data_IF_207146905625
#
_entry.id   IF_207146905625
#
_cell.length_a   1.000
_cell.length_b   1.000
_cell.length_c   1.000
_cell.angle_alpha   90.00
_cell.angle_beta   90.00
_cell.angle_gamma   90.00
#
_symmetry.space_group_name_H-M   'P 1'
#
loop_
_entity.id
_entity.type
_entity.pdbx_description
1 polymer ?
#
# COMPACT_ATOMS: atom_id res chain seq x y z
N UNK A 1 36.14 -18.75 -32.01
CA UNK A 1 36.77 -18.76 -30.65
C UNK A 1 36.14 -19.86 -29.91
N UNK A 2 36.99 -21.11 -29.74
CA UNK A 2 36.63 -22.10 -28.38
C UNK A 2 36.10 -21.15 -26.99
N UNK A 3 34.74 -20.69 -26.53
CA UNK A 3 34.23 -20.68 -24.76
C UNK A 3 35.09 -21.46 -24.34
N UNK A 4 36.08 -20.93 -23.51
CA UNK A 4 36.60 -21.95 -22.11
C UNK A 4 35.78 -21.83 -21.65
N UNK A 5 35.15 -22.88 -21.19
CA UNK A 5 33.85 -23.30 -20.14
C UNK A 5 34.70 -23.13 -19.13
N UNK A 6 34.14 -21.85 -18.13
CA UNK A 6 34.52 -21.33 -16.87
C UNK A 6 33.89 -22.30 -16.41
N UNK A 7 34.83 -22.86 -15.13
CA UNK A 7 34.00 -23.75 -13.91
C UNK A 7 33.73 -23.06 -13.21
N UNK A 8 31.63 -23.27 -13.01
CA UNK A 8 31.20 -22.50 -12.37
C UNK A 8 30.58 -23.00 -10.83
N UNK A 9 31.59 -24.43 -10.31
CA UNK A 9 31.31 -24.46 -9.30
C UNK A 9 32.09 -23.77 -8.02
N UNK A 10 31.71 -23.40 -7.09
CA UNK A 10 32.31 -23.60 -5.60
C UNK A 10 32.33 -24.63 -4.53
N UNK A 11 33.17 -25.01 -3.95
CA UNK A 11 33.73 -26.22 -2.89
C UNK A 11 32.68 -25.46 -1.08
N UNK A 12 32.08 -26.18 -0.51
CA UNK A 12 32.27 -25.63 0.57
C UNK A 12 33.28 -25.34 1.18
N UNK A 13 34.44 -25.58 1.49
CA UNK A 13 35.74 -25.46 1.68
C UNK A 13 35.80 -24.06 1.33
N UNK A 14 35.88 -23.64 -0.06
CA UNK A 14 36.35 -22.31 -0.62
C UNK A 14 35.40 -21.00 -0.42
N UNK A 15 34.14 -21.49 -0.49
CA UNK A 15 32.77 -20.69 0.02
C UNK A 15 33.48 -20.19 1.56
N UNK A 16 33.16 -21.14 2.19
CA UNK A 16 33.77 -20.77 3.74
C UNK A 16 34.61 -19.93 3.77
N UNK A 17 36.11 -20.32 3.47
CA UNK A 17 37.23 -19.29 3.15
C UNK A 17 36.88 -17.79 2.67
N UNK A 18 36.37 -17.90 1.60
CA UNK A 18 36.13 -16.50 1.18
C UNK A 18 34.86 -15.61 1.16
N UNK A 19 33.96 -16.38 2.28
CA UNK A 19 33.22 -15.74 3.54
C UNK A 19 33.84 -15.14 4.86
N UNK A 20 35.31 -16.36 5.06
CA UNK A 20 35.82 -15.62 6.30
C UNK A 20 36.95 -15.00 5.98
N UNK A 21 37.18 -13.89 4.60
CA UNK A 21 37.89 -13.50 4.36
C UNK A 21 37.38 -12.20 3.85
N UNK A 22 36.29 -12.01 3.76
CA UNK A 22 34.86 -10.91 3.45
C UNK A 22 34.83 -10.23 2.32
N UNK A 23 35.22 -11.42 1.17
CA UNK A 23 35.52 -10.99 -0.64
C UNK A 23 33.99 -10.64 -0.74
N UNK A 24 33.69 -9.68 -2.16
CA UNK A 24 32.87 -9.33 -2.22
C UNK A 24 31.93 -10.36 -3.10
N UNK A 25 30.98 -10.89 -2.44
CA UNK A 25 30.26 -12.03 -2.96
C UNK A 25 28.59 -11.89 -2.63
N UNK A 26 27.65 -12.70 -3.07
CA UNK A 26 26.39 -12.44 -2.45
C UNK A 26 26.07 -14.08 -2.97
N UNK A 27 25.50 -14.12 -1.88
CA UNK A 27 25.01 -15.88 -1.25
C UNK A 27 23.88 -15.79 -1.69
N UNK A 28 23.03 -16.43 -3.06
CA UNK A 28 21.68 -16.77 -2.51
C UNK A 28 21.10 -18.24 -2.20
N UNK A 29 20.15 -18.04 -1.38
CA UNK A 29 19.44 -19.42 -1.43
C UNK A 29 18.39 -19.87 -2.23
N UNK A 30 18.06 -21.01 -2.66
CA UNK A 30 17.45 -20.92 -3.99
C UNK A 30 15.77 -22.05 -3.77
N UNK A 31 16.73 -22.48 -3.01
CA UNK A 31 15.52 -23.92 -1.93
C UNK A 31 13.95 -22.69 -1.11
N UNK A 32 12.97 -23.56 -1.08
CA UNK A 32 12.09 -23.13 -0.47
C UNK A 32 12.29 -22.53 0.49
N UNK A 33 10.98 -21.67 1.02
CA UNK A 33 11.37 -20.42 2.06
C UNK A 33 11.34 -21.09 3.53
N UNK A 34 10.58 -22.06 3.15
CA UNK A 34 10.31 -23.09 4.58
C UNK A 34 11.73 -23.85 4.65
N UNK A 35 12.58 -24.43 3.41
CA UNK A 35 13.33 -25.49 3.99
C UNK A 35 14.71 -24.33 4.27
N UNK A 36 15.04 -22.72 3.55
CA UNK A 36 15.83 -22.06 4.32
C UNK A 36 15.36 -21.25 5.53
N UNK A 37 14.40 -21.27 6.02
CA UNK A 37 14.07 -21.11 7.41
C UNK A 37 14.19 -22.30 8.32
N UNK A 38 14.27 -22.83 8.31
CA UNK A 38 14.60 -24.42 8.71
C UNK A 38 16.12 -24.08 8.79
N UNK A 39 16.73 -23.63 8.14
CA UNK A 39 18.41 -24.05 8.25
C UNK A 39 19.21 -23.75 6.83
N UNK A 40 20.09 -22.74 6.93
CA UNK A 40 20.57 -22.02 6.34
C UNK A 40 22.29 -21.46 5.95
N UNK A 41 22.75 -21.84 4.62
CA UNK A 41 24.17 -20.70 5.17
C UNK A 41 23.70 -19.97 5.92
N UNK A 42 24.93 -19.45 6.99
CA UNK A 42 25.06 -18.53 7.61
C UNK A 42 25.48 -16.91 6.48
N UNK A 43 24.66 -16.20 6.48
CA UNK A 43 24.60 -14.65 6.11
C UNK A 43 24.53 -15.11 4.42
N UNK A 44 23.64 -16.02 4.11
CA UNK A 44 22.94 -16.31 2.76
C UNK A 44 22.02 -15.37 2.80
N UNK A 45 21.07 -15.46 1.76
CA UNK A 45 20.13 -14.56 1.53
C UNK A 45 18.62 -15.10 0.89
N UNK A 46 17.46 -15.81 1.49
CA UNK A 46 16.49 -16.70 0.80
C UNK A 46 16.32 -15.50 -0.52
N UNK A 47 16.47 -16.08 -2.33
CA UNK A 47 16.02 -15.61 -3.08
C UNK A 47 14.70 -16.79 -4.38
N UNK A 48 14.00 -15.55 -4.79
CA UNK A 48 13.02 -16.67 -5.85
C UNK A 48 13.72 -16.03 -7.00
N UNK A 49 14.06 -16.34 -8.34
CA UNK A 49 14.79 -16.35 -9.55
C UNK A 49 13.66 -16.81 -10.21
N UNK A 50 12.59 -16.10 -10.45
CA UNK A 50 11.34 -15.86 -11.46
C UNK A 50 11.99 -15.14 -12.48
N UNK A 51 11.14 -15.59 -13.60
CA UNK A 51 11.41 -14.46 -14.65
C UNK A 51 11.34 -13.25 -14.55
N UNK A 52 10.37 -12.37 -13.59
CA UNK A 52 10.50 -11.22 -13.16
C UNK A 52 11.68 -10.50 -12.54
N UNK A 53 12.35 -11.67 -11.48
CA UNK A 53 13.74 -11.45 -11.20
C UNK A 53 15.00 -11.26 -11.93
N UNK A 54 14.69 -11.99 -12.82
CA UNK A 54 15.72 -12.03 -14.28
C UNK A 54 15.46 -10.85 -14.89
N UNK A 55 14.78 -9.95 -15.18
CA UNK A 55 14.51 -8.91 -15.89
C UNK A 55 14.73 -7.67 -15.22
N UNK A 56 14.66 -7.60 -13.63
CA UNK A 56 14.68 -6.42 -12.53
C UNK A 56 15.99 -6.52 -12.32
N UNK A 57 16.12 -7.53 -11.23
CA UNK A 57 16.97 -7.73 -10.12
C UNK A 57 18.54 -8.30 -11.01
N UNK A 58 18.26 -8.56 -11.66
CA UNK A 58 19.74 -9.19 -12.16
C UNK A 58 20.68 -8.14 -12.99
N UNK A 59 20.18 -7.24 -13.65
CA UNK A 59 21.39 -6.05 -14.70
C UNK A 59 21.49 -5.57 -13.52
N UNK A 60 20.79 -5.24 -12.35
CA UNK A 60 21.46 -3.74 -11.23
C UNK A 60 22.76 -4.75 -10.05
N UNK A 61 22.75 -6.16 -10.30
CA UNK A 61 23.71 -6.73 -9.81
C UNK A 61 25.43 -5.99 -10.43
N UNK A 62 26.18 -5.31 -9.48
CA UNK A 62 27.16 -4.80 -10.17
C UNK A 62 28.49 -6.38 -10.51
N UNK A 63 29.10 -5.67 -11.95
CA UNK A 63 29.69 -6.99 -12.72
C UNK A 63 30.78 -7.57 -11.62
N UNK A 64 31.10 -6.75 -11.33
CA UNK A 64 32.38 -7.13 -10.17
C UNK A 64 32.27 -8.16 -8.96
N UNK A 65 30.75 -8.15 -8.59
CA UNK A 65 30.33 -9.31 -7.41
C UNK A 65 30.57 -10.42 -7.65
N UNK A 66 30.91 -11.84 -7.10
CA UNK A 66 30.70 -12.84 -7.06
C UNK A 66 29.43 -13.60 -6.90
N UNK A 67 28.86 -14.22 -7.40
CA UNK A 67 27.43 -14.61 -7.00
C UNK A 67 27.59 -16.11 -6.67
N UNK A 68 27.19 -16.81 -5.40
CA UNK A 68 27.48 -17.85 -5.31
C UNK A 68 25.83 -18.14 -4.68
N UNK A 69 25.11 -19.15 -5.87
CA UNK A 69 23.63 -19.69 -5.26
C UNK A 69 23.87 -21.37 -4.89
N UNK A 70 22.68 -21.23 -4.28
CA UNK A 70 22.71 -22.38 -3.54
C UNK A 70 21.12 -23.26 -3.62
N UNK A 71 21.18 -24.23 -3.57
CA UNK A 71 20.06 -25.32 -3.98
C UNK A 71 20.05 -26.91 -3.27
N UNK A 72 18.93 -27.36 -3.52
CA UNK A 72 18.50 -28.60 -3.29
C UNK A 72 17.65 -29.52 -4.19
N UNK A 73 17.96 -29.75 -5.32
CA UNK A 73 19.02 -30.65 -5.61
C UNK A 73 19.74 -29.04 -6.69
N UNK A 74 21.59 -29.63 -6.88
CA UNK A 74 22.25 -28.52 -7.16
C UNK A 74 21.99 -27.92 -8.51
N UNK A 75 21.22 -28.97 -9.39
CA UNK A 75 20.61 -29.11 -10.52
C UNK A 75 20.21 -27.20 -11.46
N UNK A 76 19.16 -26.97 -10.26
CA UNK A 76 18.52 -25.68 -10.11
C UNK A 76 19.38 -24.47 -10.15
N UNK A 77 20.54 -24.78 -9.16
CA UNK A 77 21.76 -23.25 -8.87
C UNK A 77 22.48 -23.67 -10.03
N UNK A 78 22.63 -24.52 -10.48
CA UNK A 78 23.63 -24.93 -11.74
C UNK A 78 22.88 -23.76 -13.09
N UNK A 79 21.80 -24.13 -13.38
CA UNK A 79 21.04 -23.73 -14.58
C UNK A 79 20.88 -22.59 -14.82
N UNK A 80 20.74 -21.43 -13.27
CA UNK A 80 20.50 -20.35 -13.35
C UNK A 80 22.08 -19.84 -12.84
N UNK A 81 23.20 -20.26 -12.56
CA UNK A 81 24.44 -20.20 -12.42
C UNK A 81 24.96 -19.85 -13.97
N UNK A 82 24.72 -20.99 -14.85
CA UNK A 82 25.27 -20.19 -16.33
C UNK A 82 24.44 -19.27 -16.48
N UNK A 83 23.17 -19.33 -16.77
CA UNK A 83 22.63 -18.55 -17.27
C UNK A 83 22.82 -16.68 -16.81
N UNK A 84 23.30 -16.73 -15.42
CA UNK A 84 23.83 -15.67 -15.02
C UNK A 84 25.51 -15.39 -15.64
N UNK A 85 25.87 -15.92 -15.90
CA UNK A 85 27.24 -15.87 -16.42
C UNK A 85 26.91 -15.82 -18.18
N UNK A 86 25.61 -16.06 -18.89
CA UNK A 86 25.60 -15.66 -20.22
C UNK A 86 24.92 -14.18 -19.71
N UNK A 87 24.69 -14.07 -18.96
CA UNK A 87 24.03 -11.99 -19.05
C UNK A 87 25.11 -11.49 -18.29
N UNK A 88 26.34 -11.80 -18.46
CA UNK A 88 27.93 -11.36 -18.05
C UNK A 88 27.88 -11.13 -16.46
N UNK A 89 27.56 -12.05 -15.64
CA UNK A 89 27.60 -11.96 -13.79
C UNK A 89 28.51 -12.79 -13.82
N UNK A 90 29.59 -12.75 -12.50
CA UNK A 90 30.08 -13.43 -11.88
C UNK A 90 29.39 -14.21 -11.06
N UNK A 91 28.64 -15.35 -11.77
CA UNK A 91 27.98 -16.01 -10.97
C UNK A 91 28.79 -17.92 -10.56
N UNK A 92 28.50 -18.56 -9.58
CA UNK A 92 28.91 -19.73 -9.40
C UNK A 92 27.75 -20.00 -8.75
N UNK A 93 28.00 -21.98 -8.57
CA UNK A 93 26.97 -22.69 -7.47
C UNK A 93 27.85 -23.61 -6.82
N UNK A 94 27.06 -23.63 -5.31
CA UNK A 94 27.57 -24.98 -4.41
C UNK A 94 27.55 -26.40 -5.00
N UNK A 95 28.90 -27.14 -4.85
CA UNK A 95 29.13 -28.06 -5.50
C UNK A 95 28.29 -29.20 -4.30
N UNK A 96 27.47 -30.30 -4.89
CA UNK A 96 26.95 -31.11 -4.31
C UNK A 96 25.64 -30.73 -3.38
N UNK A 97 25.47 -29.42 -3.85
CA UNK A 97 23.94 -28.74 -3.07
C UNK A 97 24.04 -28.47 -1.84
N UNK A 98 23.14 -27.82 -1.12
CA UNK A 98 23.20 -27.38 0.65
C UNK A 98 23.55 -28.41 1.35
N UNK A 99 23.40 -29.61 0.96
CA UNK A 99 23.57 -30.77 1.67
C UNK A 99 25.05 -31.15 1.76
N UNK A 100 26.12 -30.19 1.08
CA UNK A 100 27.60 -30.94 0.89
C UNK A 100 28.31 -29.45 1.64
N UNK A 101 27.33 -28.67 2.38
CA UNK A 101 27.76 -27.57 3.39
C UNK A 101 28.29 -28.19 4.68
N UNK A 102 29.70 -27.64 5.07
CA UNK A 102 30.80 -28.01 6.37
C UNK A 102 30.41 -26.64 7.30
N UNK A 103 30.02 -25.38 7.06
CA UNK A 103 30.21 -24.50 7.48
C UNK A 103 28.91 -24.03 8.67
N UNK A 104 29.27 -22.47 8.93
CA UNK A 104 28.35 -22.41 10.00
C UNK A 104 26.85 -22.33 9.36
N UNK A 105 25.75 -22.86 9.98
CA UNK A 105 24.51 -22.48 9.39
C UNK A 105 23.42 -21.77 10.16
N UNK A 106 22.44 -20.84 9.75
CA UNK A 106 21.77 -20.26 10.63
C UNK A 106 20.09 -20.33 10.58
N UNK A 107 19.34 -20.59 10.98
CA UNK A 107 17.91 -20.76 11.36
C UNK A 107 17.24 -19.85 11.01
N UNK A 108 16.18 -19.29 10.74
CA UNK A 108 15.31 -18.28 10.77
C UNK A 108 15.17 -17.67 9.20
N UNK A 109 14.66 -16.46 9.12
CA UNK A 109 14.59 -15.35 7.97
C UNK A 109 16.17 -15.05 8.20
N UNK A 110 17.15 -14.56 7.07
CA UNK A 110 18.31 -13.63 6.99
C UNK A 110 17.56 -12.37 6.99
N UNK A 111 19.14 -11.52 8.08
CA UNK A 111 18.70 -10.28 8.02
C UNK A 111 17.62 -9.98 9.01
N UNK A 112 17.95 -8.82 9.70
CA UNK A 112 16.73 -8.12 10.22
C UNK A 112 15.23 -8.13 9.61
N UNK A 113 14.21 -8.02 9.76
CA UNK A 113 12.48 -7.64 9.16
C UNK A 113 12.30 -7.23 10.42
N UNK A 114 11.59 -6.06 10.01
CA UNK A 114 10.52 -5.06 10.33
C UNK A 114 9.16 -5.11 9.43
N UNK A 115 7.95 -5.90 10.51
CA UNK A 115 7.01 -5.49 9.78
C UNK A 115 6.47 -4.52 9.48
N UNK A 116 5.27 -3.86 8.64
CA UNK A 116 4.80 -3.15 8.16
C UNK A 116 4.35 -2.16 9.24
N UNK A 117 3.39 -3.04 10.34
CA UNK A 117 2.82 -2.18 11.58
C UNK A 117 3.70 -1.97 12.44
N UNK A 118 5.37 -2.87 12.57
CA UNK A 118 6.48 -2.11 13.63
C UNK A 118 6.47 -0.98 13.16
N UNK A 119 7.02 -0.99 11.66
CA UNK A 119 7.51 0.20 11.33
C UNK A 119 6.81 1.70 11.42
N UNK A 120 5.59 1.46 10.99
CA UNK A 120 4.37 2.75 11.41
C UNK A 120 4.95 3.01 12.68
N UNK A 121 4.68 2.22 13.72
CA UNK A 121 5.04 2.87 15.54
C UNK A 121 6.26 3.15 15.43
N UNK A 122 7.23 3.06 14.76
CA UNK A 122 8.91 3.35 15.03
C UNK A 122 9.30 4.38 14.04
N UNK A 123 8.33 4.78 13.13
CA UNK A 123 8.74 6.02 11.90
C UNK A 123 9.83 6.35 11.72
N UNK A 124 9.61 7.27 12.82
CA UNK A 124 10.42 8.62 13.53
C UNK A 124 11.90 7.89 14.16
N UNK A 125 12.38 6.64 14.29
CA UNK A 125 13.44 6.20 15.24
C UNK A 125 13.95 5.97 14.32
N UNK A 126 13.77 5.75 12.59
CA UNK A 126 14.80 4.91 11.65
C UNK A 126 14.68 5.63 10.77
N UNK A 127 16.14 5.23 10.06
CA UNK A 127 16.62 5.73 8.47
C UNK A 127 15.70 4.98 7.71
N UNK A 128 15.00 5.29 7.12
CA UNK A 128 14.23 5.02 6.19
C UNK A 128 15.05 5.04 4.82
N UNK A 129 15.52 3.90 4.17
CA UNK A 129 16.93 3.48 2.97
C UNK A 129 15.60 3.12 1.66
N UNK A 130 15.29 3.66 0.86
CA UNK A 130 14.66 3.18 -0.62
C UNK A 130 15.19 3.23 -1.47
N UNK A 131 15.67 1.97 -1.89
CA UNK A 131 16.57 1.26 -2.81
C UNK A 131 16.20 1.10 -4.42
N UNK A 132 14.47 1.99 -4.26
CA UNK A 132 14.28 1.93 -5.87
C UNK A 132 14.78 2.67 -6.61
N UNK A 133 14.57 2.53 -8.21
CA UNK A 133 15.49 4.08 -8.94
C UNK A 133 14.36 4.70 -9.01
N UNK A 134 14.67 6.20 -8.93
CA UNK A 134 14.13 7.29 -8.69
C UNK A 134 13.26 7.72 -9.64
N UNK A 135 12.95 7.33 -10.19
CA UNK A 135 11.36 7.48 -11.17
C UNK A 135 10.22 6.82 -10.15
N UNK A 136 10.64 5.23 -9.53
CA UNK A 136 9.93 4.65 -8.74
C UNK A 136 9.78 5.51 -7.92
N UNK A 137 10.47 6.19 -6.89
CA UNK A 137 10.21 6.61 -5.78
C UNK A 137 9.21 8.19 -5.70
N UNK A 138 9.53 9.20 -7.30
CA UNK A 138 9.22 10.34 -7.09
C UNK A 138 7.75 10.08 -7.30
N UNK A 139 7.47 8.82 -7.82
CA UNK A 139 5.94 8.43 -7.84
C UNK A 139 4.95 8.19 -6.84
N UNK A 140 5.90 7.62 -5.47
CA UNK A 140 4.88 7.36 -4.26
C UNK A 140 6.30 6.48 -3.69
N UNK A 141 6.32 7.23 -2.07
CA UNK A 141 7.27 6.88 -1.15
C UNK A 141 6.89 6.61 0.61
N UNK A 142 7.27 6.04 1.19
CA UNK A 142 6.90 6.44 2.47
C UNK A 142 7.56 7.93 3.00
N UNK A 143 6.79 8.87 3.26
CA UNK A 143 7.00 10.16 4.38
C UNK A 143 8.54 9.79 4.94
N UNK A 144 9.22 10.97 4.67
CA UNK A 144 10.73 10.91 5.16
C UNK A 144 12.07 9.91 4.63
N UNK A 145 11.30 8.83 3.75
CA UNK A 145 12.57 8.10 3.28
C UNK A 145 13.88 9.08 2.42
N UNK A 146 14.35 8.85 2.06
CA UNK A 146 15.81 8.84 1.43
C UNK A 146 15.94 7.52 0.62
N UNK A 147 16.09 8.23 -0.92
CA UNK A 147 16.57 7.19 -2.23
C UNK A 147 18.15 7.31 -2.42
N UNK A 148 18.07 5.82 -2.63
CA UNK A 148 19.78 5.59 -2.91
C UNK A 148 19.37 4.03 -3.49
N UNK A 149 19.23 4.42 -4.93
CA UNK A 149 18.96 2.80 -5.79
C UNK A 149 19.80 1.82 -5.70
N UNK A 150 19.56 0.89 -5.68
CA UNK A 150 20.87 -0.40 -5.25
C UNK A 150 22.16 -0.25 -6.23
N UNK A 151 21.84 0.27 -7.22
CA UNK A 151 23.45 0.11 -8.19
C UNK A 151 23.90 0.85 -7.29
N UNK A 152 23.87 1.80 -6.61
CA UNK A 152 24.78 2.81 -6.21
C UNK A 152 25.36 3.38 -4.82
N UNK A 153 24.59 1.57 -4.24
CA UNK A 153 24.92 1.57 -2.73
C UNK A 153 26.27 0.37 -2.80
N UNK A 154 26.63 -0.25 -3.95
CA UNK A 154 28.27 -0.35 -3.80
C UNK A 154 29.17 -0.07 -4.18
N UNK A 155 28.50 1.67 -4.13
CA UNK A 155 29.84 2.75 -4.14
C UNK A 155 30.01 3.34 -2.65
N UNK A 156 31.55 3.09 -2.56
CA UNK A 156 31.90 3.60 -1.51
C UNK A 156 31.71 4.92 -0.72
N UNK A 157 31.49 5.73 -1.66
CA UNK A 157 31.84 7.40 -1.02
C UNK A 157 29.47 7.80 -0.91
N UNK A 158 29.19 6.92 -1.54
CA UNK A 158 27.85 6.80 -1.35
C UNK A 158 27.29 6.18 0.34
N UNK A 159 27.77 5.20 0.75
CA UNK A 159 28.10 4.41 1.52
C UNK A 159 28.16 5.32 2.94
N UNK A 160 29.42 6.34 3.02
CA UNK A 160 29.06 7.26 3.80
C UNK A 160 28.62 8.33 3.90
N UNK A 161 27.56 8.31 2.98
CA UNK A 161 26.24 9.53 3.38
C UNK A 161 25.45 8.98 4.56
N UNK A 162 25.55 7.45 4.46
CA UNK A 162 24.24 6.75 5.23
C UNK A 162 24.68 7.12 6.83
N UNK A 163 23.85 7.44 7.53
CA UNK A 163 23.91 7.30 9.15
C UNK A 163 24.31 5.66 9.85
N UNK A 164 25.34 5.89 10.18
CA UNK A 164 25.87 4.82 11.35
C UNK A 164 24.98 4.63 12.62
N UNK A 165 24.47 6.15 12.87
CA UNK A 165 24.14 5.98 14.73
C UNK A 165 22.37 5.47 14.57
N UNK A 166 21.68 5.32 13.20
CA UNK A 166 20.36 5.20 12.92
C UNK A 166 20.13 3.91 12.89
N UNK A 167 19.24 3.13 13.12
CA UNK A 167 18.69 1.79 12.66
C UNK A 167 17.84 2.23 11.04
N UNK A 168 18.56 1.40 10.32
CA UNK A 168 18.30 1.25 8.82
C UNK A 168 17.35 0.65 8.76
N UNK A 169 16.31 1.01 7.58
CA UNK A 169 15.31 -0.56 7.17
C UNK A 169 15.44 0.49 5.51
N UNK A 170 15.24 -0.80 5.25
CA UNK A 170 15.38 -0.62 3.57
C UNK A 170 14.07 -1.09 2.78
N UNK A 171 13.55 -0.24 1.73
CA UNK A 171 12.68 -0.31 1.27
C UNK A 171 13.02 -0.75 -0.17
N UNK A 172 11.76 -1.51 -0.91
CA UNK A 172 10.97 -1.74 -2.32
C UNK A 172 10.56 -2.42 -2.55
N UNK A 173 9.62 -2.76 -3.70
CA UNK A 173 7.93 -2.66 -3.56
C UNK A 173 7.90 -4.01 -2.81
N UNK A 174 8.85 -5.82 -3.10
CA UNK A 174 8.36 -6.54 -2.77
C UNK A 174 9.46 -7.02 -1.54
N UNK A 175 10.49 -5.88 -0.59
CA UNK A 175 11.59 -6.60 -0.05
C UNK A 175 12.64 -7.26 -0.74
N UNK A 176 12.42 -7.85 -2.10
CA UNK A 176 13.67 -8.67 -2.63
C UNK A 176 14.70 -7.57 -2.86
N UNK A 177 14.63 -6.43 -3.66
CA UNK A 177 16.21 -5.36 -3.84
C UNK A 177 16.16 -5.07 -2.35
N UNK A 178 15.69 -4.89 -1.52
CA UNK A 178 15.61 -4.27 0.06
C UNK A 178 16.56 -5.64 0.84
N UNK A 179 16.52 -6.21 0.02
CA UNK A 179 17.36 -7.52 0.87
C UNK A 179 18.89 -7.59 -0.14
N UNK A 180 18.77 -7.36 -1.01
CA UNK A 180 20.44 -7.08 -1.73
C UNK A 180 20.77 -5.42 -0.95
N UNK A 181 20.48 -4.45 -0.97
CA UNK A 181 20.81 -3.50 0.06
C UNK A 181 20.92 -3.75 1.17
N UNK A 182 20.62 -4.62 1.62
CA UNK A 182 20.98 -4.92 3.82
C UNK A 182 21.83 -5.91 3.54
N UNK A 183 22.07 -6.27 2.54
CA UNK A 183 23.24 -7.48 2.78
C UNK A 183 24.81 -6.28 1.88
N UNK A 184 24.51 -5.45 1.12
CA UNK A 184 26.05 -4.35 0.78
C UNK A 184 26.28 -3.61 1.69
N UNK A 185 24.65 -3.02 2.77
CA UNK A 185 25.03 -2.22 3.97
C UNK A 185 25.78 -3.29 5.17
N UNK A 186 25.68 -4.27 5.33
CA UNK A 186 26.14 -5.48 6.46
C UNK A 186 27.78 -5.18 5.73
N UNK A 187 28.06 -5.62 4.49
CA UNK A 187 29.67 -5.37 4.43
C UNK A 187 30.18 -4.52 4.74
N UNK A 188 29.75 -3.17 4.63
CA UNK A 188 30.07 -1.51 4.88
C UNK A 188 30.05 -1.61 6.79
N UNK A 189 29.74 -2.63 7.12
CA UNK A 189 29.54 -2.14 9.02
C UNK A 189 28.09 -2.01 9.29
N UNK A 190 27.32 -1.56 8.47
CA UNK A 190 26.10 -0.86 8.88
C UNK A 190 24.98 -2.14 9.36
N UNK A 191 24.65 -2.09 10.15
CA UNK A 191 23.05 -3.24 10.45
C UNK A 191 21.98 -2.37 10.00
N UNK A 192 21.58 -2.99 9.30
CA UNK A 192 20.20 -2.74 8.74
C UNK A 192 18.78 -3.63 8.74
N UNK A 193 17.48 -3.55 8.76
CA UNK A 193 16.27 -4.39 8.85
C UNK A 193 15.84 -4.14 6.97
N UNK A 194 15.39 -4.94 6.98
CA UNK A 194 14.18 -4.67 5.69
C UNK A 194 13.09 -5.10 5.89
N UNK A 195 12.44 -3.98 5.24
CA UNK A 195 10.53 -4.07 5.29
C UNK A 195 10.07 -5.27 4.70
N UNK A 196 9.51 -6.28 6.04
CA UNK A 196 8.70 -7.35 5.29
C UNK A 196 7.53 -7.39 4.11
N UNK A 197 7.88 -7.84 2.80
CA UNK A 197 6.67 -7.70 1.81
C UNK A 197 7.10 -6.02 1.48
N UNK A 198 7.85 -5.47 1.51
CA UNK A 198 8.19 -4.25 1.23
C UNK A 198 6.83 -2.66 0.98
N UNK A 199 6.85 -2.13 0.11
CA UNK A 199 6.01 -0.97 -0.25
C UNK A 199 4.87 -1.99 0.15
N UNK A 200 4.23 -3.10 -0.58
CA UNK A 200 3.03 -3.84 -1.45
C UNK A 200 2.31 -4.24 0.51
N UNK A 201 3.01 -4.70 1.12
CA UNK A 201 2.60 -4.99 2.64
C UNK A 201 2.62 -3.56 3.54
N UNK A 202 3.86 -2.37 3.31
CA UNK A 202 2.80 -0.95 3.55
C UNK A 202 1.80 -0.79 2.97
N UNK A 203 1.67 -0.61 2.34
CA UNK A 203 -0.08 -0.41 1.50
C UNK A 203 -1.17 -0.95 2.31
N UNK A 204 -0.74 -1.95 3.28
CA UNK A 204 -2.26 -2.93 3.16
C UNK A 204 -2.54 -2.42 4.84
N UNK A 205 -1.39 -1.64 5.67
CA UNK A 205 -1.68 -1.25 7.06
C UNK A 205 -2.62 -0.14 7.55
N UNK A 206 -3.55 -0.99 8.00
CA UNK A 206 -4.50 0.17 8.65
C UNK A 206 -4.87 0.23 10.04
N UNK A 207 -4.28 1.59 10.25
CA UNK A 207 -4.41 2.33 11.53
C UNK A 207 -5.59 2.28 12.13
N UNK A 208 -5.85 2.03 13.16
CA UNK A 208 -7.65 2.71 13.50
C UNK A 208 -7.02 4.23 14.72
N UNK A 209 -8.37 4.89 14.69
CA UNK A 209 -8.20 5.77 15.00
C UNK A 209 -9.66 6.38 15.64
N UNK A 210 -9.72 6.23 17.15
CA UNK A 210 -11.16 6.99 16.94
C UNK A 210 -11.43 8.45 17.49
N UNK A 211 -11.57 9.23 16.83
CA UNK A 211 -12.08 10.46 16.48
C UNK A 211 -13.37 11.01 17.09
N UNK A 212 -14.17 10.03 17.51
CA UNK A 212 -15.18 10.80 18.60
C UNK A 212 -15.71 9.53 19.29
N UNK A 213 -15.96 9.79 20.89
CA UNK A 213 -15.91 9.02 21.63
C UNK A 213 -17.53 8.43 22.16
N UNK A 214 -18.34 9.91 22.28
CA UNK A 214 -19.51 9.97 22.53
C UNK A 214 -20.20 11.12 22.28
N UNK A 215 -21.50 11.30 21.78
CA UNK A 215 -22.63 10.25 22.33
C UNK A 215 -22.48 8.73 21.25
N UNK A 216 -21.88 9.11 20.10
CA UNK A 216 -21.10 7.41 19.58
C UNK A 216 -20.49 7.70 19.64
N UNK A 217 -19.63 6.49 19.04
CA UNK A 217 -18.50 6.36 18.37
C UNK A 217 -17.94 6.53 17.22
N UNK A 218 -16.88 7.24 17.31
CA UNK A 218 -16.15 6.93 15.44
C UNK A 218 -14.91 6.61 15.54
N UNK A 219 -14.57 5.45 14.68
CA UNK A 219 -13.57 5.06 14.42
C UNK A 219 -12.97 5.04 13.12
N UNK A 220 -12.12 5.78 12.91
CA UNK A 220 -11.62 6.10 11.31
C UNK A 220 -10.21 5.33 11.17
N UNK A 221 -10.62 3.77 10.24
CA UNK A 221 -9.10 3.36 9.60
C UNK A 221 -9.21 3.79 8.81
N UNK A 222 -7.22 4.00 9.09
CA UNK A 222 -6.57 4.84 7.94
C UNK A 222 -5.80 3.90 7.28
N UNK A 223 -5.53 3.91 5.79
CA UNK A 223 -4.31 2.79 5.05
C UNK A 223 -3.92 3.43 4.47
N UNK A 224 -2.49 3.74 5.55
CA UNK A 224 -1.31 4.87 5.85
C UNK A 224 -0.56 4.61 4.72
N UNK A 225 -0.54 3.35 3.94
CA UNK A 225 0.28 3.76 2.52
C UNK A 225 0.10 4.31 1.14
N UNK A 226 -1.37 4.98 1.38
CA UNK A 226 -2.63 5.63 0.52
C UNK A 226 -3.34 6.23 0.32
N UNK A 227 -3.24 6.65 1.94
CA UNK A 227 -4.55 7.71 2.01
C UNK A 227 -5.95 7.68 2.21
N UNK A 228 -6.46 6.36 1.99
CA UNK A 228 -7.82 5.90 1.88
C UNK A 228 -8.22 5.66 3.52
N UNK A 229 -9.37 5.96 3.62
CA UNK A 229 -9.99 6.47 4.83
C UNK A 229 -11.04 5.51 4.72
N UNK A 230 -11.50 4.77 5.39
CA UNK A 230 -12.53 3.95 6.34
C UNK A 230 -13.40 4.37 7.43
N UNK A 231 -14.37 4.13 8.00
CA UNK A 231 -15.28 4.87 8.87
C UNK A 231 -15.82 3.53 9.93
N UNK A 232 -16.07 3.15 11.02
CA UNK A 232 -16.93 2.19 11.82
C UNK A 232 -17.55 3.72 12.81
N UNK A 233 -18.69 3.28 12.67
CA UNK A 233 -19.51 4.32 13.36
C UNK A 233 -20.64 3.25 13.98
N UNK A 234 -20.21 3.49 15.71
CA UNK A 234 -20.79 2.45 16.76
C UNK A 234 -21.89 3.50 17.43
N UNK A 235 -23.10 2.73 17.77
CA UNK A 235 -23.83 3.53 18.64
C UNK A 235 -24.76 2.07 19.28
N UNK A 236 -24.45 1.99 20.84
CA UNK A 236 -25.27 0.67 21.54
C UNK A 236 -25.02 -0.22 20.85
N UNK A 237 -23.81 -0.84 21.08
CA UNK A 237 -23.07 -1.86 20.74
C UNK A 237 -23.59 -2.51 18.57
N UNK A 238 -23.74 -1.51 18.39
CA UNK A 238 -24.29 -1.60 16.92
C UNK A 238 -23.58 -0.81 15.62
N UNK A 239 -22.79 -1.16 15.07
CA UNK A 239 -22.09 -0.47 13.89
C UNK A 239 -22.51 -1.19 12.92
N UNK A 240 -22.02 0.78 11.99
CA UNK A 240 -21.98 0.63 10.80
C UNK A 240 -20.61 0.76 9.76
N UNK A 241 -20.39 0.06 9.09
CA UNK A 241 -19.14 0.40 8.25
C UNK A 241 -19.18 1.47 7.01
N UNK A 242 -18.44 1.72 6.59
CA UNK A 242 -18.54 3.02 5.25
C UNK A 242 -16.77 2.96 5.22
N UNK A 243 -17.10 2.35 3.52
CA UNK A 243 -15.71 2.28 2.33
C UNK A 243 -14.39 1.28 3.35
N UNK A 244 -14.96 0.16 3.66
CA UNK A 244 -14.27 -1.17 4.43
C UNK A 244 -12.99 -1.25 2.92
N UNK A 245 -11.65 -1.25 3.72
CA UNK A 245 -10.45 -1.96 2.81
C UNK A 245 -9.46 -2.87 3.11
N UNK A 246 -9.63 -3.13 2.34
CA UNK A 246 -8.10 -4.56 2.45
C UNK A 246 -6.86 -4.05 3.50
N UNK A 247 -6.95 -5.39 4.44
CA UNK A 247 -7.46 -6.31 4.90
C UNK A 247 -9.01 -6.29 5.63
N UNK A 248 -9.92 -7.38 5.64
CA UNK A 248 -11.40 -7.67 6.62
C UNK A 248 -11.27 -7.81 7.85
N UNK A 249 -9.81 -8.74 8.09
CA UNK A 249 -9.82 -9.25 9.40
C UNK A 249 -9.88 -8.06 10.13
N UNK A 250 -8.82 -6.87 10.08
CA UNK A 250 -8.50 -5.92 10.83
C UNK A 250 -10.20 -5.53 11.53
N UNK A 251 -11.35 -5.58 10.45
CA UNK A 251 -12.71 -4.83 11.14
C UNK A 251 -13.12 -5.66 11.97
N UNK A 252 -12.68 -7.23 11.50
CA UNK A 252 -13.34 -8.27 12.86
C UNK A 252 -12.76 -8.48 14.00
N UNK A 253 -11.21 -7.95 14.15
CA UNK A 253 -10.30 -7.79 14.73
C UNK A 253 -10.98 -6.54 15.91
N UNK A 254 -11.13 -5.16 15.25
CA UNK A 254 -11.72 -4.08 15.63
C UNK A 254 -13.16 -4.25 16.53
N UNK A 255 -14.21 -5.03 15.79
CA UNK A 255 -15.39 -5.41 16.22
C UNK A 255 -15.25 -6.31 17.30
N UNK A 256 -14.25 -7.35 18.02
CA UNK A 256 -13.97 -8.22 18.71
C UNK A 256 -13.17 -7.26 20.31
N UNK A 257 -12.60 -6.28 19.33
CA UNK A 257 -11.65 -5.55 20.89
C UNK A 257 -12.46 -4.66 21.53
N UNK A 258 -13.62 -3.80 20.79
CA UNK A 258 -14.35 -2.80 21.27
C UNK A 258 -15.39 -3.51 21.78
N UNK A 259 -16.35 -4.66 21.42
CA UNK A 259 -17.68 -5.25 21.64
C UNK A 259 -18.82 -4.67 21.18
N UNK A 260 -18.10 -4.34 19.71
CA UNK A 260 -19.16 -3.94 19.06
C UNK A 260 -20.09 -5.16 17.94
N UNK A 261 -21.07 -4.93 16.97
CA UNK A 261 -21.66 -5.65 16.00
C UNK A 261 -21.42 -5.09 14.35
N UNK A 262 -20.60 -5.30 13.54
CA UNK A 262 -21.09 -4.91 12.40
C UNK A 262 -22.50 -5.63 11.59
N UNK A 263 -23.53 -4.40 11.43
CA UNK A 263 -25.11 -4.72 11.22
C UNK A 263 -25.10 -4.54 9.75
N UNK A 264 -24.21 -3.41 8.98
CA UNK A 264 -24.46 -2.70 8.35
C UNK A 264 -23.21 -2.61 7.55
N UNK A 265 -22.86 -2.55 5.65
CA UNK A 265 -21.50 -1.65 5.50
C UNK A 265 -22.28 -1.06 3.91
N UNK A 266 -21.58 -0.29 4.07
CA UNK A 266 -21.43 0.55 2.48
C UNK A 266 -20.03 1.37 1.80
N UNK A 267 -20.68 0.95 0.93
CA UNK A 267 -20.26 1.88 -0.17
C UNK A 267 -20.46 3.20 -0.76
N UNK A 268 -19.50 4.41 -0.71
CA UNK A 268 -19.90 5.89 -0.88
C UNK A 268 -20.36 6.32 -2.60
N UNK A 269 -18.99 5.19 -3.12
CA UNK A 269 -19.46 4.80 -4.48
C UNK A 269 -18.37 3.75 -4.84
N UNK A 270 -18.61 3.28 -6.33
CA UNK A 270 -17.46 2.43 -6.87
C UNK A 270 -16.06 3.25 -7.08
N UNK A 271 -14.90 2.75 -6.05
CA UNK A 271 -13.72 3.09 -5.64
C UNK A 271 -12.96 2.49 -7.27
N UNK A 272 -11.77 3.78 -7.31
CA UNK A 272 -11.21 3.60 -8.92
C UNK A 272 -9.64 3.10 -8.45
N UNK A 273 -9.00 3.37 -7.14
CA UNK A 273 -7.84 3.59 -6.63
C UNK A 273 -7.61 2.15 -5.49
N UNK A 274 -8.47 1.13 -4.83
CA UNK A 274 -8.37 0.38 -4.20
C UNK A 274 -9.76 -0.37 -4.16
N UNK A 275 -9.69 -1.36 -3.69
CA UNK A 275 -10.46 -2.85 -3.84
C UNK A 275 -11.59 -3.15 -2.78
N UNK A 276 -12.77 -2.64 -2.59
CA UNK A 276 -13.56 -2.17 -1.71
C UNK A 276 -13.60 -3.44 -0.91
N UNK A 277 -13.34 -3.77 0.37
CA UNK A 277 -13.75 -4.95 1.20
C UNK A 277 -14.91 -5.19 1.54
N UNK A 278 -16.05 -4.56 0.62
CA UNK A 278 -17.06 -4.49 1.32
C UNK A 278 -18.29 -6.26 1.37
N UNK A 279 -17.70 -6.36 0.34
CA UNK A 279 -18.71 -7.51 -0.03
C UNK A 279 -17.82 -9.06 0.92
N UNK A 280 -16.63 -8.46 0.89
CA UNK A 280 -16.33 -9.96 1.48
C UNK A 280 -16.46 -9.48 3.44
N UNK A 281 -16.05 -8.58 3.79
CA UNK A 281 -16.92 -7.96 4.95
C UNK A 281 -18.25 -8.22 5.39
N UNK A 282 -18.90 -8.00 4.67
CA UNK A 282 -20.80 -8.42 5.09
C UNK A 282 -20.63 -10.21 4.82
N UNK A 283 -19.79 -10.53 4.20
CA UNK A 283 -19.82 -11.90 3.97
C UNK A 283 -19.15 -13.00 5.47
N UNK A 284 -18.12 -12.17 5.69
CA UNK A 284 -17.57 -12.78 6.94
C UNK A 284 -18.37 -12.60 8.31
N UNK A 285 -19.14 -10.97 8.32
CA UNK A 285 -19.77 -10.65 9.38
C UNK A 285 -21.21 -10.97 9.27
N UNK A 286 -21.54 -11.18 8.26
CA UNK A 286 -23.30 -12.11 7.93
C UNK A 286 -23.91 -10.36 7.87
N UNK A 287 -23.38 -8.94 7.83
CA UNK A 287 -23.95 -7.84 8.00
C UNK A 287 -24.51 -7.56 6.48
N UNK A 288 -25.72 -6.17 6.12
CA UNK A 288 -26.41 -6.04 5.08
C UNK A 288 -24.91 -5.53 4.29
N UNK A 289 -24.99 -5.47 2.98
CA UNK A 289 -24.46 -4.65 2.30
C UNK A 289 -25.09 -4.00 1.37
N UNK A 290 -25.27 -2.32 1.50
CA UNK A 290 -25.71 -1.18 0.88
C UNK A 290 -24.59 -0.56 -0.02
N UNK A 291 -25.00 -0.41 -1.50
CA UNK A 291 -24.61 0.28 -2.56
C UNK A 291 -25.21 1.35 -3.80
N UNK A 292 -24.60 1.89 -3.66
CA UNK A 292 -25.62 2.94 -4.79
C UNK A 292 -26.66 2.66 -6.04
N UNK A 293 -27.19 2.92 -5.86
CA UNK A 293 -28.80 2.52 -6.84
C UNK A 293 -28.53 3.10 -8.23
N UNK A 294 -27.27 3.93 -8.21
CA UNK A 294 -26.94 4.81 -9.15
C UNK A 294 -25.91 4.14 -9.99
N UNK A 295 -24.91 3.64 -9.34
CA UNK A 295 -24.09 2.10 -10.32
C UNK A 295 -24.28 1.25 -11.00
N UNK A 296 -23.56 0.76 -11.97
CA UNK A 296 -23.99 -1.25 -12.05
C UNK A 296 -23.01 -1.82 -11.22
N UNK A 297 -24.03 -3.30 -10.65
CA UNK A 297 -22.94 -3.71 -10.24
C UNK A 297 -23.11 -5.08 -10.50
N UNK A 298 -22.62 -6.28 -10.89
CA UNK A 298 -22.95 -7.58 -11.34
C UNK A 298 -22.97 -8.59 -10.30
N UNK A 299 -23.49 -8.28 -8.92
CA UNK A 299 -23.88 -9.24 -7.80
C UNK A 299 -24.60 -8.47 -7.40
N UNK A 300 -25.40 -9.74 -6.21
CA UNK A 300 -26.96 -8.81 -5.78
C UNK A 300 -26.21 -8.59 -4.18
N UNK A 301 -26.58 -7.05 -3.82
CA UNK A 301 -26.64 -6.13 -3.19
C UNK A 301 -28.10 -5.29 -2.48
N UNK A 302 -27.74 -4.83 -1.80
CA UNK A 302 -29.23 -3.86 -1.27
C UNK A 302 -28.86 -2.47 -1.81
N UNK A 303 -29.41 -2.36 -2.53
CA UNK A 303 -29.48 -0.77 -3.50
C UNK A 303 -30.00 0.18 -2.53
N UNK A 304 -29.31 1.30 -2.29
CA UNK A 304 -30.09 2.60 -1.90
C UNK A 304 -30.00 3.96 -2.67
N UNK A 305 -30.31 5.17 -2.39
CA UNK A 305 -30.96 6.15 -3.08
C UNK A 305 -30.85 7.63 -1.99
N UNK A 306 -30.93 8.62 -2.42
CA UNK A 306 -31.51 10.02 -1.94
C UNK A 306 -32.66 9.51 -0.75
N UNK A 307 -32.01 10.27 0.39
CA UNK A 307 -32.73 10.12 1.75
C UNK A 307 -33.52 8.96 2.35
N UNK A 308 -32.76 7.86 1.83
CA UNK A 308 -32.91 6.24 2.62
C UNK A 308 -32.36 6.78 4.01
N UNK A 309 -33.34 5.69 4.59
CA UNK A 309 -32.70 6.03 5.90
C UNK A 309 -32.47 4.46 7.12
N UNK A 310 -31.65 4.41 7.74
CA UNK A 310 -30.76 3.36 7.87
C UNK A 310 -30.73 3.83 10.13
N UNK A 311 -31.43 3.26 11.11
CA UNK A 311 -31.40 3.26 12.31
C UNK A 311 -30.50 1.74 12.03
N UNK A 312 -29.81 2.05 13.35
CA UNK A 312 -28.66 1.53 13.96
C UNK A 312 -28.46 2.35 15.76
N UNK A 313 -28.30 0.49 16.50
CA UNK A 313 -28.31 1.68 17.98
C UNK A 313 -29.07 2.42 18.14
N UNK A 314 -28.66 3.36 18.85
CA UNK A 314 -30.15 4.61 19.16
C UNK A 314 -29.92 5.81 18.22
N UNK A 315 -29.16 5.53 16.93
CA UNK A 315 -29.10 6.98 15.98
C UNK A 315 -29.29 6.63 14.34
N UNK A 316 -29.35 7.57 13.55
CA UNK A 316 -29.95 7.00 12.35
C UNK A 316 -28.86 7.76 11.25
N UNK A 317 -29.03 6.51 10.11
CA UNK A 317 -27.83 7.47 9.11
C UNK A 317 -28.88 7.83 8.09
N UNK A 318 -28.53 8.96 7.32
CA UNK A 318 -29.42 9.14 6.00
C UNK A 318 -28.97 9.47 5.01
N UNK A 319 -29.22 8.75 3.41
CA UNK A 319 -28.40 8.78 2.69
C UNK A 319 -28.66 10.68 1.77
N UNK A 320 -27.61 10.97 1.41
CA UNK A 320 -27.49 11.68 0.49
C UNK A 320 -27.24 11.48 -0.75
N UNK A 321 -27.58 11.36 -2.07
CA UNK A 321 -27.43 11.67 -3.23
C UNK A 321 -26.07 12.55 -3.60
N UNK A 322 -24.79 12.38 -4.05
CA UNK A 322 -23.97 13.54 -3.87
C UNK A 322 -23.23 13.18 -5.34
N UNK A 323 -23.55 13.57 -6.76
CA UNK A 323 -22.74 13.31 -7.73
C UNK A 323 -21.84 14.62 -7.84
N UNK A 324 -20.54 14.02 -8.37
CA UNK A 324 -20.05 14.26 -9.09
C UNK A 324 -18.26 13.64 -9.17
N UNK A 325 -17.80 13.19 -8.26
CA UNK A 325 -16.67 12.43 -8.48
C UNK A 325 -17.18 11.28 -9.24
N UNK A 326 -17.76 10.43 -9.26
CA UNK A 326 -18.83 9.47 -10.07
C UNK A 326 -20.36 9.78 -10.02
N UNK A 327 -21.12 9.29 -10.88
CA UNK A 327 -22.70 9.66 -10.83
C UNK A 327 -23.51 9.34 -10.02
N UNK A 328 -22.65 8.14 -9.05
CA UNK A 328 -23.31 7.07 -7.92
C UNK A 328 -22.86 7.32 -6.68
N UNK A 329 -22.52 8.71 -6.41
CA UNK A 329 -21.48 9.00 -5.24
C UNK A 329 -22.35 9.46 -4.74
N UNK A 330 -22.52 8.68 -3.31
CA UNK A 330 -23.28 9.11 -2.47
C UNK A 330 -22.70 10.35 -0.95
N UNK A 331 -23.22 10.45 0.28
CA UNK A 331 -22.39 10.90 1.59
C UNK A 331 -23.67 10.38 2.40
N UNK A 332 -23.07 9.94 3.45
CA UNK A 332 -24.19 9.72 4.56
C UNK A 332 -23.77 10.38 5.88
N UNK A 333 -25.34 10.73 6.39
CA UNK A 333 -25.43 11.82 7.52
C UNK A 333 -25.73 11.24 8.96
N UNK A 334 -25.00 11.62 9.85
CA UNK A 334 -25.67 10.40 11.01
C UNK A 334 -25.88 11.72 12.07
N UNK A 335 -26.82 11.93 12.51
CA UNK A 335 -27.70 12.16 13.12
C UNK A 335 -27.53 14.29 13.01
N UNK A 336 -27.28 14.39 11.68
CA UNK A 336 -27.03 15.96 11.12
C UNK A 336 -25.40 16.77 12.01
N UNK A 337 -24.81 15.73 12.70
CA UNK A 337 -23.56 15.98 13.27
C UNK A 337 -22.10 15.79 12.17
N UNK A 338 -22.83 14.19 11.83
CA UNK A 338 -21.36 13.61 11.40
C UNK A 338 -21.50 13.67 9.78
N UNK A 339 -20.93 13.90 8.85
CA UNK A 339 -21.31 13.49 7.53
C UNK A 339 -19.77 12.56 6.91
N UNK A 340 -20.22 11.97 5.71
CA UNK A 340 -19.32 11.05 5.51
C UNK A 340 -19.24 11.48 4.08
N UNK A 341 -18.22 12.19 3.15
CA UNK A 341 -18.27 12.39 2.16
C UNK A 341 -17.48 11.69 0.75
N UNK A 342 -17.56 10.58 0.93
CA UNK A 342 -16.77 10.29 0.23
C UNK A 342 -15.66 10.68 -0.60
N UNK A 343 -15.76 10.41 -1.80
CA UNK A 343 -14.37 11.56 -3.09
C UNK A 343 -15.03 12.84 -3.30
N UNK A 344 -16.20 13.06 -2.58
CA UNK A 344 -16.87 14.79 -2.65
C UNK A 344 -16.17 15.88 -2.26
N UNK A 345 -16.47 15.68 -1.15
CA UNK A 345 -15.51 16.74 0.00
C UNK A 345 -14.25 16.43 1.05
N UNK A 346 -13.33 16.82 0.66
CA UNK A 346 -12.28 16.69 1.47
C UNK A 346 -11.74 18.07 2.49
N UNK A 347 -10.74 17.38 3.54
CA UNK A 347 -10.00 18.34 4.64
C UNK A 347 -10.01 19.36 3.68
N UNK A 348 -8.94 19.38 3.09
CA UNK A 348 -8.46 20.67 2.08
C UNK A 348 -8.98 21.30 0.67
N UNK A 349 -9.38 20.39 0.54
CA UNK A 349 -9.68 20.13 -1.51
C UNK A 349 -11.28 19.48 -1.43
N UNK A 350 -11.57 19.24 -2.46
CA UNK A 350 -12.91 18.26 -3.25
C UNK A 350 -12.19 17.29 -4.08
N UNK A 351 -13.55 16.36 -4.54
CA UNK A 351 -12.73 15.58 -4.97
C UNK A 351 -12.54 15.74 -6.85
N UNK A 352 -11.99 15.16 -7.27
CA UNK A 352 -11.91 15.43 -9.22
C UNK A 352 -13.13 14.83 -9.69
N UNK A 353 -13.50 14.99 -10.70
CA UNK A 353 -14.07 14.79 -11.48
C UNK A 353 -13.80 13.40 -12.04
N UNK A 354 -14.53 12.43 -12.27
CA UNK A 354 -13.35 11.13 -12.55
C UNK A 354 -13.28 10.61 -13.98
N UNK A 355 -14.77 10.87 -14.92
CA UNK A 355 -14.86 10.61 -16.21
C UNK A 355 -13.90 11.75 -16.70
N UNK A 356 -12.68 11.28 -17.98
CA UNK A 356 -12.52 12.90 -18.88
C UNK A 356 -13.53 13.20 -19.67
N UNK A 357 -14.29 11.93 -20.55
CA UNK A 357 -14.86 12.32 -21.64
C UNK A 357 -16.05 13.35 -21.02
N UNK A 358 -16.42 13.11 -20.19
CA UNK A 358 -18.26 14.32 -19.40
C UNK A 358 -17.46 15.18 -18.51
N UNK A 359 -15.84 15.41 -17.89
CA UNK A 359 -15.24 15.78 -16.95
C UNK A 359 -16.24 17.39 -16.30
N UNK A 360 -16.48 18.18 -17.89
CA UNK A 360 -17.50 19.24 -17.38
C UNK A 360 -19.07 19.18 -16.69
N UNK A 361 -19.73 17.79 -17.25
CA UNK A 361 -20.89 17.58 -16.96
C UNK A 361 -20.65 17.32 -15.08
N UNK A 362 -19.69 16.73 -14.90
CA UNK A 362 -19.59 15.88 -13.70
C UNK A 362 -18.89 17.24 -12.67
N UNK A 363 -18.25 18.20 -13.22
CA UNK A 363 -17.67 19.10 -12.56
C UNK A 363 -18.96 20.20 -12.18
N UNK A 364 -20.12 20.56 -12.93
CA UNK A 364 -20.97 20.94 -12.61
C UNK A 364 -22.09 20.49 -11.30
N UNK A 365 -22.01 19.16 -11.82
CA UNK A 365 -22.97 18.14 -10.76
C UNK A 365 -22.26 18.10 -9.18
N UNK A 366 -20.62 18.48 -9.44
CA UNK A 366 -19.94 18.45 -7.86
C UNK A 366 -19.89 19.40 -7.13
N UNK A 367 -20.05 21.17 -8.46
CA UNK A 367 -20.07 22.23 -7.97
C UNK A 367 -21.59 22.53 -7.39
N UNK A 368 -22.44 21.34 -7.89
CA UNK A 368 -24.04 21.90 -7.18
C UNK A 368 -24.31 20.73 -5.85
N UNK A 369 -23.40 19.86 -5.80
CA UNK A 369 -23.48 18.53 -4.69
C UNK A 369 -22.95 19.92 -3.61
N UNK A 370 -21.57 20.13 -3.72
CA UNK A 370 -20.81 21.34 -2.93
C UNK A 370 -21.71 22.46 -2.44
N UNK A 371 -22.44 23.35 -2.65
CA UNK A 371 -23.28 24.16 -2.78
C UNK A 371 -24.54 23.77 -2.19
N UNK A 372 -25.23 22.97 -2.93
CA UNK A 372 -26.57 23.30 -2.98
C UNK A 372 -26.98 22.09 -1.50
N UNK A 373 -26.09 20.59 -1.58
CA UNK A 373 -26.15 19.96 -0.25
C UNK A 373 -25.43 20.10 0.45
N UNK A 374 -23.81 19.35 0.77
CA UNK A 374 -23.27 19.24 1.43
C UNK A 374 -23.01 21.17 2.71
N UNK A 375 -22.72 22.08 2.03
CA UNK A 375 -22.64 23.64 2.42
C UNK A 375 -23.96 23.66 3.13
N UNK A 376 -24.56 23.31 2.67
CA UNK A 376 -26.17 23.56 3.38
C UNK A 376 -26.63 23.20 4.95
N UNK A 377 -25.63 21.50 5.16
CA UNK A 377 -25.25 20.96 6.68
C UNK A 377 -25.13 21.84 7.26
N UNK A 378 -25.40 21.91 8.97
CA UNK A 378 -25.53 22.49 10.20
C UNK A 378 -23.94 22.64 10.00
N UNK A 379 -23.34 24.34 10.48
CA UNK A 379 -21.83 24.29 10.22
C UNK A 379 -20.97 24.10 11.45
N UNK A 380 -21.43 23.25 12.28
CA UNK A 380 -20.77 22.41 13.55
C UNK A 380 -20.52 21.01 12.92
N UNK A 381 -21.18 20.78 11.68
CA UNK A 381 -20.80 19.26 11.21
C UNK A 381 -19.79 18.60 10.56
N UNK A 382 -19.04 17.31 11.76
CA UNK A 382 -18.05 17.29 11.37
C UNK A 382 -17.84 16.23 9.62
N UNK A 383 -17.04 17.02 8.95
CA UNK A 383 -16.80 16.01 7.51
C UNK A 383 -15.80 15.16 7.56
N UNK A 384 -16.06 13.64 7.16
CA UNK A 384 -15.11 12.89 7.28
C UNK A 384 -15.12 12.29 5.77
N UNK A 385 -13.93 12.32 4.87
CA UNK A 385 -13.66 12.08 3.68
C UNK A 385 -12.82 10.45 3.63
N UNK A 386 -12.78 9.56 2.21
CA UNK A 386 -12.76 8.51 2.17
C UNK A 386 -11.28 8.31 1.92
N UNK A 387 -10.56 9.61 1.46
CA UNK A 387 -9.58 9.91 0.98
C UNK A 387 -8.46 11.21 1.64
N UNK A 388 -7.12 11.41 2.06
CA UNK A 388 -6.76 12.33 2.10
C UNK A 388 -5.58 12.79 1.23
N UNK A 389 -5.20 14.22 1.22
CA UNK A 389 -3.73 14.23 0.66
C UNK A 389 -2.61 13.90 1.24
N UNK A 390 -1.58 13.51 0.33
CA UNK A 390 -0.24 13.21 0.88
C UNK A 390 0.38 14.41 1.70
N UNK A 391 0.13 15.44 1.71
CA UNK A 391 0.65 16.63 2.33
C UNK A 391 0.02 17.32 3.46
N UNK A 392 -1.09 16.42 4.13
CA UNK A 392 -2.04 16.97 5.10
C UNK A 392 -1.64 16.18 6.29
N UNK A 393 -1.42 16.93 6.93
CA UNK A 393 -1.23 16.30 8.66
C UNK A 393 -2.61 16.07 9.17
N UNK A 394 -2.70 15.10 9.96
CA UNK A 394 -4.17 14.76 10.82
C UNK A 394 -4.08 15.74 11.69
N UNK A 395 -5.28 15.98 12.23
CA UNK A 395 -5.55 16.52 13.47
C UNK A 395 -6.03 15.26 14.56
N UNK A 396 -5.26 15.41 15.80
CA UNK A 396 -5.28 14.30 16.70
C UNK A 396 -5.81 13.21 16.30
N UNK A 397 -4.53 13.18 15.33
CA UNK A 397 -4.36 11.86 14.71
C UNK A 397 -5.24 11.05 13.61
N UNK A 398 -6.16 12.10 13.40
CA UNK A 398 -7.36 11.78 12.45
C UNK A 398 -7.21 12.89 10.98
N UNK A 399 -7.99 12.47 10.35
CA UNK A 399 -8.22 13.20 8.83
C UNK A 399 -9.57 13.88 9.30
N UNK A 400 -10.39 14.52 9.46
CA UNK A 400 -11.84 15.53 8.97
C UNK A 400 -11.20 16.75 9.63
N UNK A 401 -12.85 17.17 8.52
CA UNK A 401 -13.28 18.69 9.27
C UNK A 401 -14.58 19.16 9.80
N UNK A 402 -14.87 20.33 9.59
CA UNK A 402 -16.04 20.67 9.58
C UNK A 402 -16.91 21.26 8.66
N UNK A 403 -17.82 21.50 8.30
CA UNK A 403 -18.67 22.30 6.90
C UNK A 403 -18.35 24.14 7.29
N UNK A 404 -17.99 24.47 8.65
CA UNK A 404 -17.79 25.99 8.43
C UNK A 404 -16.15 26.03 8.04
N UNK A 405 -15.13 24.92 8.59
CA UNK A 405 -14.25 24.77 8.07
C UNK A 405 -14.31 24.83 6.23
N UNK A 406 -15.04 24.00 6.03
CA UNK A 406 -14.86 23.49 4.65
C UNK A 406 -15.67 24.45 3.40
N UNK A 407 -16.11 25.74 4.29
CA UNK A 407 -16.51 26.70 3.46
C UNK A 407 -16.13 27.81 3.29
N UNK A 408 -14.65 27.80 3.34
CA UNK A 408 -13.06 28.41 3.68
C UNK A 408 -12.15 27.96 2.80
N UNK A 409 -12.14 26.74 2.13
CA UNK A 409 -11.67 26.23 0.87
C UNK A 409 -11.62 27.19 -0.18
N UNK A 410 -10.30 27.24 -0.75
CA UNK A 410 -10.44 28.58 -1.86
C UNK A 410 -11.50 27.76 -2.81
N UNK A 411 -11.48 26.32 -3.60
CA UNK A 411 -12.04 25.91 -4.24
C UNK A 411 -13.85 26.42 -4.43
N UNK A 412 -14.46 26.54 -2.76
CA UNK A 412 -15.84 26.58 -2.46
C UNK A 412 -15.91 28.26 -2.65
N UNK A 413 -15.10 29.10 -2.75
CA UNK A 413 -15.01 30.84 -2.92
C UNK A 413 -15.52 31.08 -4.22
N UNK A 414 -15.14 30.18 -5.10
CA UNK A 414 -15.17 30.81 -6.91
C UNK A 414 -16.40 30.58 -7.61
N UNK A 415 -16.90 31.75 -8.48
CA UNK A 415 -17.86 31.22 -8.89
C UNK A 415 -18.00 29.81 -10.06
N UNK A 416 -19.14 29.43 -10.37
CA UNK A 416 -19.87 27.95 -10.95
C UNK A 416 -18.62 28.33 -12.33
N UNK A 417 -18.20 29.06 -13.23
CA UNK A 417 -17.63 29.17 -14.40
C UNK A 417 -16.55 28.89 -14.26
N UNK A 418 -15.70 29.78 -13.13
CA UNK A 418 -14.71 29.82 -12.47
C UNK A 418 -14.07 28.50 -12.34
N UNK A 419 -14.72 27.94 -11.39
CA UNK A 419 -14.58 26.08 -11.06
C UNK A 419 -14.70 25.13 -11.76
N UNK A 420 -15.34 25.49 -13.04
CA UNK A 420 -15.55 24.21 -13.95
C UNK A 420 -13.68 24.46 -14.59
N UNK A 421 -13.54 25.60 -15.40
CA UNK A 421 -12.83 25.91 -15.95
C UNK A 421 -11.30 25.44 -15.19
N UNK A 422 -11.12 25.47 -13.83
CA UNK A 422 -10.09 25.41 -13.06
C UNK A 422 -10.19 23.92 -13.38
N UNK A 423 -10.95 23.34 -12.12
CA UNK A 423 -11.13 21.79 -11.69
C UNK A 423 -10.95 20.97 -13.57
N UNK A 424 -12.05 21.06 -14.33
CA UNK A 424 -11.23 20.61 -15.80
C UNK A 424 -9.80 20.56 -16.29
N UNK A 425 -9.01 21.80 -15.81
CA UNK A 425 -7.89 21.95 -16.05
C UNK A 425 -6.58 21.38 -15.63
N UNK A 426 -6.93 20.60 -13.87
CA UNK A 426 -6.36 19.98 -13.32
C UNK A 426 -6.31 18.47 -13.19
N UNK A 427 -7.31 17.91 -14.46
CA UNK A 427 -8.06 16.67 -13.95
C UNK A 427 -6.29 15.77 -14.39
N UNK A 428 -6.09 14.82 -13.29
CA UNK A 428 -4.66 14.61 -13.15
C UNK A 428 -5.03 12.89 -14.29
N UNK A 429 -4.10 11.96 -14.31
CA UNK A 429 -4.00 10.91 -14.80
C UNK A 429 -4.55 10.06 -13.89
N UNK A 430 -5.91 9.43 -14.18
CA UNK A 430 -5.93 8.02 -13.23
C UNK A 430 -4.93 7.43 -12.93
N UNK A 431 -4.68 6.62 -11.61
CA UNK A 431 -3.85 5.27 -11.61
C UNK A 431 -3.34 4.38 -12.36
N UNK A 432 -2.49 3.76 -12.69
CA UNK A 432 -2.61 2.74 -13.87
C UNK A 432 -3.12 1.50 -13.58
N UNK A 433 -3.50 0.93 -12.62
CA UNK A 433 -4.75 -0.14 -12.21
C UNK A 433 -5.93 0.20 -12.44
N UNK A 434 -7.19 1.74 -12.61
CA UNK A 434 -7.98 1.81 -12.39
C UNK A 434 -9.31 0.93 -13.11
N UNK A 435 -9.03 0.58 -14.37
CA UNK A 435 -9.88 -0.12 -14.82
C UNK A 435 -10.48 -1.70 -14.15
N UNK A 436 -8.74 -2.18 -13.83
CA UNK A 436 -9.28 -3.65 -13.13
C UNK A 436 -9.69 -3.40 -12.26
N UNK A 437 -9.63 -2.48 -11.23
CA UNK A 437 -9.96 -2.19 -9.87
C UNK A 437 -11.55 -1.73 -9.90
N UNK A 438 -11.91 -1.09 -10.73
CA UNK A 438 -13.41 -0.83 -11.01
C UNK A 438 -13.79 -2.24 -11.50
N UNK A 439 -13.29 -2.58 -12.26
CA UNK A 439 -13.91 -4.21 -13.49
C UNK A 439 -14.25 -4.86 -11.60
N UNK A 440 -13.40 -5.24 -10.62
CA UNK A 440 -13.06 -5.90 -9.61
C UNK A 440 -14.39 -5.59 -8.77
N UNK A 441 -14.24 -4.36 -8.82
CA UNK A 441 -15.54 -3.88 -7.79
C UNK A 441 -16.81 -3.66 -8.08
N UNK A 442 -16.92 -4.08 -9.21
CA UNK A 442 -18.45 -4.05 -9.86
C UNK A 442 -18.48 -5.43 -9.99
N UNK A 443 -17.78 -6.67 -9.85
CA UNK A 443 -18.28 -8.31 -10.13
C UNK A 443 -17.70 -8.63 -11.15
N UNK A 444 -17.60 -7.85 -12.24
CA UNK A 444 -16.99 -7.97 -13.75
C UNK A 444 -15.97 -9.27 -13.49
N UNK A 445 -15.13 -8.96 -12.55
CA UNK A 445 -13.82 -9.87 -12.41
C UNK A 445 -13.71 -10.05 -11.03
N UNK A 446 -13.94 -11.91 -11.23
CA UNK A 446 -13.25 -12.41 -9.85
C UNK A 446 -11.82 -11.51 -9.50
N UNK A 447 -11.47 -11.63 -8.24
CA UNK A 447 -10.08 -11.44 -7.82
C UNK A 447 -9.69 -12.36 -6.84
N UNK A 448 -8.60 -13.29 -7.08
CA UNK A 448 -7.82 -13.69 -5.61
C UNK A 448 -7.41 -12.77 -4.65
N UNK A 449 -7.72 -12.70 -3.04
CA UNK A 449 -7.68 -11.61 -2.05
C UNK A 449 -6.41 -11.65 -1.98
N UNK A 450 -5.37 -12.51 -2.62
CA UNK A 450 -3.78 -12.17 -2.03
C UNK A 450 -3.48 -11.24 -3.31
N UNK A 451 -4.29 -11.30 -4.07
CA UNK A 451 -3.57 -10.07 -5.44
C UNK A 451 -3.81 -8.55 -4.92
N UNK A 452 -4.45 -8.55 -4.19
CA UNK A 452 -5.04 -7.20 -3.78
C UNK A 452 -3.78 -6.39 -3.41
N UNK A 453 -2.81 -6.51 -2.74
CA UNK A 453 -1.73 -5.59 -2.17
C UNK A 453 -0.98 -5.45 -3.62
N UNK A 454 -0.57 -6.31 -4.56
CA UNK A 454 0.00 -5.87 -6.21
C UNK A 454 -0.99 -4.94 -6.82
N UNK A 455 -2.38 -5.31 -6.87
CA UNK A 455 -3.15 -4.46 -7.73
C UNK A 455 -3.53 -2.87 -6.99
N UNK A 456 -3.11 -2.18 -5.75
CA UNK A 456 -2.87 -1.45 -5.15
C UNK A 456 -2.20 -0.59 -4.70
N UNK A 457 -0.45 -1.48 -5.51
CA UNK A 457 0.59 -0.47 -5.48
C UNK A 457 0.29 0.41 -6.24
N UNK A 458 0.50 1.85 -5.59
CA UNK A 458 0.73 3.22 -6.06
C UNK A 458 0.46 4.53 -5.53
N UNK A 459 0.66 5.72 -6.15
CA UNK A 459 -0.39 6.93 -5.55
C UNK A 459 -1.45 6.53 -5.44
N UNK A 460 -2.48 7.60 -4.66
CA UNK A 460 -3.94 7.87 -4.83
C UNK A 460 -3.87 9.16 -5.62
N UNK A 461 -4.76 8.99 -6.19
CA UNK A 461 -5.10 10.77 -6.93
C UNK A 461 -6.51 11.38 -7.20
N UNK A 462 -7.25 10.88 -6.07
CA UNK A 462 -8.80 11.10 -5.69
C UNK A 462 -9.09 12.37 -5.73
N UNK A 463 -8.09 13.64 -5.39
CA UNK A 463 -8.50 14.79 -5.05
C UNK A 463 -7.62 15.93 -5.95
N UNK A 464 -8.51 17.07 -6.16
CA UNK A 464 -7.67 17.69 -6.79
C UNK A 464 -6.51 18.81 -6.23
N UNK A 465 -5.58 19.06 -6.79
CA UNK A 465 -4.36 19.50 -6.36
C UNK A 465 -5.15 21.35 -5.79
N UNK A 466 -4.46 21.48 -4.26
CA UNK A 466 -4.86 22.44 -3.53
C UNK A 466 -4.22 24.24 -4.24
N UNK A 467 -3.18 23.48 -5.08
CA UNK A 467 -2.02 24.53 -5.89
C UNK A 467 -2.52 24.80 -6.74
#
# INVERSE_FOLDING_TARGET
MKQISKNLTISSEQLSQDMAQQKPMLVFDLRSLEQFEQSHVDGSVHAVCDAQAKEKILPKIPENVKIVLISEPEEISKEIAQMMNEFGLDAYYLKEGFSSWKGNLSTGKTGKHITAEELESTLDEKFLLDVRDSDEFSEYRIPGSVNIPLKDLFNPKILEKIPHDKEIVTICPHGSRAMIAGFALSRAGISSQTLAGGLTNWNQVLKPVTVVSEPIQIIQVQKIGKGCLSHIVVSNDEAVVIDPLYPVERYTELEKQNGFKITKIFDTHQHADHVSSARDLAEVTGAKLYLSQYEGYDFDANFVGDADQFAFGNTNLRVLHTPGHTPGSLSFVVDEKYVFTGDILFVESIGRPDLRDNAEEFTEELYATLHKKLLQLPHYTLVFPTHHGQDISPVDGAFYSTIQQSKNLPWLDIPKPEFIQKVVAKTLPRPMNYRKIIAVNKGEIELVLTEVPDLEIGPNRCAVDAS
#
